data_IF_126577968940
#
_entry.id   IF_126577968940
#
_cell.length_a   1.000
_cell.length_b   1.000
_cell.length_c   1.000
_cell.angle_alpha   90.00
_cell.angle_beta   90.00
_cell.angle_gamma   90.00
#
_symmetry.space_group_name_H-M   'P 1'
#
loop_
_entity.id
_entity.type
_entity.pdbx_description
1 polymer ?
#
# COMPACT_ATOMS: atom_id res chain seq x y z
N UNK A 1 -5.22 -34.41 -7.28
CA UNK A 1 -4.97 -32.75 -7.67
C UNK A 1 -3.23 -32.72 -7.42
N UNK A 2 -2.64 -32.21 -7.70
CA UNK A 2 -0.83 -32.13 -7.88
C UNK A 2 -1.08 -30.43 -7.17
N UNK A 3 -0.44 -30.81 -6.11
CA UNK A 3 0.34 -29.34 -5.61
C UNK A 3 0.64 -28.52 -6.53
N UNK A 4 0.32 -27.45 -6.94
CA UNK A 4 1.23 -26.41 -7.87
C UNK A 4 1.57 -25.50 -6.30
N UNK A 5 2.81 -25.75 -6.30
CA UNK A 5 3.85 -24.58 -5.38
C UNK A 5 3.98 -23.26 -6.47
N UNK A 6 2.96 -22.33 -6.04
CA UNK A 6 2.80 -21.29 -6.67
C UNK A 6 4.08 -20.63 -6.13
N UNK A 7 4.72 -20.46 -5.24
CA UNK A 7 5.87 -19.62 -4.74
C UNK A 7 7.25 -20.38 -4.82
N UNK A 8 7.31 -21.56 -6.14
CA UNK A 8 8.49 -22.10 -6.60
C UNK A 8 9.21 -20.89 -7.48
N UNK A 9 10.25 -20.66 -8.15
CA UNK A 9 11.16 -19.79 -8.86
C UNK A 9 10.45 -19.95 -9.99
N UNK A 10 9.86 -20.52 -10.93
CA UNK A 10 9.37 -21.15 -11.98
C UNK A 10 7.24 -20.06 -12.04
N UNK A 11 7.08 -19.41 -10.45
CA UNK A 11 5.70 -19.01 -10.47
C UNK A 11 5.78 -17.57 -10.04
N UNK A 12 7.20 -17.22 -9.31
CA UNK A 12 7.37 -16.22 -9.18
C UNK A 12 6.80 -14.31 -9.68
N UNK A 13 7.11 -14.84 -11.22
CA UNK A 13 6.65 -13.47 -11.75
C UNK A 13 4.65 -13.43 -11.73
N UNK A 14 4.60 -14.55 -11.70
CA UNK A 14 2.82 -14.48 -11.52
C UNK A 14 2.19 -14.14 -10.16
N UNK A 15 2.98 -14.43 -9.26
CA UNK A 15 2.24 -13.78 -8.02
C UNK A 15 2.42 -12.76 -7.93
N UNK A 16 4.00 -12.29 -8.56
CA UNK A 16 4.21 -10.67 -8.37
C UNK A 16 2.90 -10.04 -8.95
N UNK A 17 2.21 -10.43 -10.12
CA UNK A 17 1.30 -9.86 -11.20
C UNK A 17 0.16 -9.72 -10.43
N UNK A 18 0.10 -10.97 -10.00
CA UNK A 18 -1.46 -11.14 -8.84
C UNK A 18 -1.52 -10.00 -7.93
N UNK A 19 -0.36 -9.97 -6.87
CA UNK A 19 -0.45 -9.13 -5.97
C UNK A 19 -0.24 -7.21 -6.14
N UNK A 20 0.00 -7.48 -7.43
CA UNK A 20 0.28 -5.79 -7.98
C UNK A 20 -1.71 -5.53 -8.22
N UNK A 21 -2.09 -6.44 -9.55
CA UNK A 21 -3.44 -6.37 -9.50
C UNK A 21 -4.26 -6.55 -8.20
N UNK A 22 -4.08 -6.96 -7.23
CA UNK A 22 -4.81 -6.96 -5.94
C UNK A 22 -4.30 -5.52 -5.50
N UNK A 23 -3.23 -5.01 -5.45
CA UNK A 23 -2.74 -3.88 -4.41
C UNK A 23 -3.57 -2.23 -5.59
N UNK A 24 -3.45 -2.56 -6.83
CA UNK A 24 -4.53 -1.87 -7.75
C UNK A 24 -5.70 -1.51 -7.49
N UNK A 25 -5.99 -3.06 -7.27
CA UNK A 25 -7.87 -3.02 -6.76
C UNK A 25 -8.23 -2.42 -5.39
N UNK A 26 -7.57 -2.31 -4.84
CA UNK A 26 -7.56 -1.94 -3.61
C UNK A 26 -7.31 -0.52 -3.05
N UNK A 27 -6.29 -0.23 -3.27
CA UNK A 27 -5.62 1.49 -3.73
C UNK A 27 -6.49 2.02 -4.54
N UNK A 28 -7.16 1.60 -5.70
CA UNK A 28 -8.31 2.06 -6.71
C UNK A 28 -10.01 2.48 -5.85
N UNK A 29 -10.02 1.16 -4.75
CA UNK A 29 -11.31 1.18 -4.62
C UNK A 29 -11.17 2.10 -3.10
N UNK A 30 -9.97 2.61 -2.06
CA UNK A 30 -10.20 3.43 -1.33
C UNK A 30 -9.91 4.54 -1.70
N UNK A 31 -9.37 4.66 -2.93
CA UNK A 31 -9.50 6.40 -3.77
C UNK A 31 -10.47 6.74 -4.34
N UNK A 32 -11.63 5.71 -4.61
CA UNK A 32 -12.86 5.99 -5.14
C UNK A 32 -14.24 6.15 -3.97
N UNK A 33 -13.90 5.65 -3.10
CA UNK A 33 -14.92 5.28 -2.15
C UNK A 33 -14.66 5.96 -0.75
N UNK A 34 -13.26 5.97 -0.37
CA UNK A 34 -13.23 6.52 1.24
C UNK A 34 -12.64 7.89 0.91
N UNK A 35 -13.07 9.05 1.72
CA UNK A 35 -13.16 10.59 1.93
C UNK A 35 -11.74 10.23 2.75
N UNK A 36 -11.35 9.53 3.98
CA UNK A 36 -10.95 10.00 4.67
C UNK A 36 -9.35 9.90 4.05
N UNK A 37 -9.09 8.78 3.35
CA UNK A 37 -8.28 7.95 2.77
C UNK A 37 -7.91 8.90 1.73
N UNK A 38 -8.31 9.76 0.89
CA UNK A 38 -8.00 10.65 -0.21
C UNK A 38 -7.15 11.92 0.91
N UNK A 39 -7.98 12.67 1.98
CA UNK A 39 -7.04 13.38 3.04
C UNK A 39 -6.05 12.97 3.37
N UNK A 40 -6.01 12.01 3.78
CA UNK A 40 -4.61 11.41 4.42
C UNK A 40 -3.44 11.01 3.24
N UNK A 41 -3.90 10.74 1.72
CA UNK A 41 -3.13 10.57 0.72
C UNK A 41 -2.50 12.46 0.30
N UNK A 42 -3.62 13.10 0.38
CA UNK A 42 -2.90 14.10 0.00
C UNK A 42 -2.32 15.39 0.94
N UNK A 43 -2.63 15.14 2.57
CA UNK A 43 -1.90 15.26 3.34
C UNK A 43 -0.17 14.78 3.41
N UNK A 44 0.00 13.86 3.11
CA UNK A 44 1.24 12.79 2.83
C UNK A 44 1.96 13.61 1.23
N UNK A 45 1.28 13.71 -0.06
CA UNK A 45 1.84 14.30 -0.81
C UNK A 45 1.88 15.88 -0.48
N UNK A 46 1.61 16.78 0.17
CA UNK A 46 1.51 17.57 0.59
C UNK A 46 2.56 18.30 1.07
N UNK A 47 3.20 17.06 2.04
CA UNK A 47 4.51 17.39 2.65
C UNK A 47 5.43 16.89 2.06
N UNK A 48 5.16 15.68 0.81
CA UNK A 48 6.35 15.56 0.16
C UNK A 48 6.65 16.33 -1.01
N UNK A 49 5.67 17.02 -1.10
CA UNK A 49 5.78 18.48 -2.42
C UNK A 49 6.74 19.86 -1.46
N UNK A 50 6.33 19.95 -0.26
CA UNK A 50 7.03 20.69 0.35
C UNK A 50 8.81 20.35 1.06
N UNK A 51 9.16 19.06 1.02
CA UNK A 51 10.22 18.37 1.63
C UNK A 51 10.69 17.32 0.92
N UNK A 52 11.30 17.64 -0.11
CA UNK A 52 11.45 16.88 -1.69
C UNK A 52 12.73 15.76 -1.16
N UNK A 53 13.44 16.35 -0.10
CA UNK A 53 14.32 14.75 0.50
C UNK A 53 13.39 13.92 0.99
N UNK A 54 12.46 13.72 1.12
CA UNK A 54 12.13 12.98 1.54
C UNK A 54 11.48 11.62 0.85
N UNK A 55 11.08 12.45 -0.73
CA UNK A 55 11.02 11.36 -1.75
C UNK A 55 12.62 10.94 -1.62
N UNK A 56 13.26 11.63 -1.97
CA UNK A 56 14.93 10.94 -2.09
C UNK A 56 15.65 10.05 -0.98
N UNK A 57 15.13 10.19 0.14
CA UNK A 57 15.58 9.16 1.47
C UNK A 57 15.13 7.69 0.86
N UNK A 58 13.74 7.60 0.79
CA UNK A 58 13.08 6.53 0.63
C UNK A 58 13.59 5.77 -1.17
N UNK A 59 13.60 6.53 -2.10
CA UNK A 59 14.12 6.47 -3.31
C UNK A 59 15.77 5.59 -3.54
N UNK A 60 16.61 5.95 -1.83
CA UNK A 60 17.60 5.69 -2.07
C UNK A 60 18.55 6.24 -2.97
N UNK A 61 18.11 7.88 -3.27
CA UNK A 61 19.03 8.47 -3.50
C UNK A 61 20.25 9.57 -2.96
N UNK A 62 20.87 10.07 -3.33
CA UNK A 62 21.79 11.25 -2.96
C UNK A 62 21.13 11.95 -1.96
N UNK A 63 21.22 12.08 -0.58
CA UNK A 63 20.63 13.03 -0.03
C UNK A 63 21.51 14.78 -0.28
N UNK A 64 20.56 16.07 -0.58
CA UNK A 64 21.20 17.10 -0.64
C UNK A 64 22.02 17.74 0.18
N UNK A 65 22.05 17.34 1.48
CA UNK A 65 22.44 17.48 2.82
C UNK A 65 22.78 16.64 3.70
N UNK A 66 24.09 16.67 4.80
CA UNK A 66 24.37 15.90 5.90
C UNK A 66 23.80 16.31 6.69
N UNK A 67 22.84 17.51 6.96
CA UNK A 67 22.29 17.66 8.13
C UNK A 67 20.35 18.61 7.69
N UNK A 68 19.78 18.56 8.45
CA UNK A 68 18.63 18.78 8.48
C UNK A 68 17.81 19.64 10.03
N UNK A 69 17.19 20.38 9.78
CA UNK A 69 16.14 20.96 10.43
C UNK A 69 15.77 20.03 11.43
N UNK A 70 15.15 20.80 12.39
CA UNK A 70 14.22 20.41 13.93
C UNK A 70 12.98 20.24 12.84
N UNK A 71 12.70 20.69 11.63
CA UNK A 71 11.31 21.12 11.05
C UNK A 71 11.31 20.60 9.76
N UNK A 72 12.30 19.80 9.62
CA UNK A 72 12.94 18.41 8.38
C UNK A 72 12.22 17.48 9.05
N UNK A 73 13.13 17.22 10.27
CA UNK A 73 12.62 15.70 10.99
C UNK A 73 11.12 15.84 11.62
N UNK A 74 10.77 16.68 11.82
CA UNK A 74 9.19 17.25 12.18
C UNK A 74 8.37 16.40 10.76
N UNK A 75 8.74 16.92 9.84
CA UNK A 75 8.20 16.72 8.47
C UNK A 75 8.04 15.36 8.11
N UNK A 76 9.44 14.63 7.79
CA UNK A 76 9.31 13.60 8.03
C UNK A 76 8.78 12.62 8.78
N UNK A 77 8.63 13.12 10.23
CA UNK A 77 7.82 12.25 11.42
C UNK A 77 6.48 11.83 10.96
N UNK A 78 5.73 12.84 10.54
CA UNK A 78 4.25 13.54 9.78
C UNK A 78 4.17 12.72 8.60
N UNK A 79 5.14 12.50 7.71
CA UNK A 79 5.07 11.85 6.37
C UNK A 79 4.81 10.22 6.59
N UNK A 80 6.07 9.52 7.65
CA UNK A 80 5.76 7.93 8.41
C UNK A 80 4.49 8.01 8.84
N UNK A 81 3.74 8.62 10.00
CA UNK A 81 2.80 8.19 10.59
C UNK A 81 1.53 8.58 9.66
N UNK A 82 1.72 9.33 8.62
CA UNK A 82 0.25 9.18 7.43
C UNK A 82 0.53 7.71 6.31
N UNK A 83 1.85 7.61 5.95
CA UNK A 83 2.31 6.52 5.46
C UNK A 83 1.57 5.33 6.03
N UNK A 84 2.01 5.16 7.28
CA UNK A 84 1.73 4.13 7.96
C UNK A 84 0.01 4.03 8.35
N UNK A 85 -0.63 5.30 8.57
CA UNK A 85 -1.95 4.92 8.66
C UNK A 85 -2.45 4.34 7.05
N UNK A 86 -1.72 5.23 6.13
CA UNK A 86 -2.68 4.45 4.48
C UNK A 86 -2.35 3.30 4.36
N UNK A 87 -0.90 2.95 4.81
CA UNK A 87 -0.69 1.10 4.48
C UNK A 87 -1.90 0.07 5.23
N UNK A 88 -2.16 1.18 6.72
CA UNK A 88 -3.34 -0.33 7.57
C UNK A 88 -4.48 -0.07 6.73
N UNK A 89 -4.63 1.30 5.97
CA UNK A 89 -6.11 1.15 5.51
C UNK A 89 -6.08 0.25 4.00
N UNK A 90 -5.02 0.42 3.59
CA UNK A 90 -4.78 -0.74 2.42
C UNK A 90 -4.93 -2.21 2.53
N UNK A 91 -4.27 -2.85 3.65
CA UNK A 91 -3.91 -3.79 4.24
C UNK A 91 -5.45 -4.20 4.88
N UNK A 92 -6.20 -3.43 5.09
CA UNK A 92 -7.63 -4.20 5.98
C UNK A 92 -8.80 -4.25 4.60
N UNK A 93 -8.33 -3.31 3.67
CA UNK A 93 -9.21 -3.74 1.96
C UNK A 93 -8.58 -5.05 1.53
N UNK A 94 -7.60 -5.29 2.13
CA UNK A 94 -7.22 -6.30 1.07
C UNK A 94 -7.44 -7.40 1.68
N UNK A 95 -8.04 -7.27 3.22
CA UNK A 95 -8.74 -8.40 4.39
C UNK A 95 -10.30 -8.22 3.93
N UNK A 96 -11.04 -7.91 3.68
CA UNK A 96 -11.97 -7.45 3.65
C UNK A 96 -12.44 -8.37 1.45
N UNK A 97 -11.05 -7.85 0.95
CA UNK A 97 -11.54 -8.39 -0.84
C UNK A 97 -11.04 -10.18 -0.27
N UNK A 98 -10.10 -10.29 0.51
CA UNK A 98 -9.93 -11.82 0.63
C UNK A 98 -11.60 -12.87 1.30
N UNK A 99 -11.27 -12.15 2.28
CA UNK A 99 -12.78 -12.38 2.67
C UNK A 99 -13.77 -12.70 2.12
N UNK A 100 -14.54 -11.73 1.13
CA UNK A 100 -15.80 -11.37 -0.04
C UNK A 100 -15.23 -12.55 -1.05
N UNK A 101 -13.93 -12.86 -1.46
CA UNK A 101 -13.62 -13.97 -2.69
C UNK A 101 -13.63 -15.38 -1.68
N UNK A 102 -13.48 -15.96 -0.52
CA UNK A 102 -13.31 -16.77 0.09
C UNK A 102 -15.29 -17.16 0.43
N UNK A 103 -16.09 -15.97 0.77
CA UNK A 103 -17.74 -16.22 0.87
C UNK A 103 -18.14 -16.32 -0.48
N UNK A 104 -17.38 -15.99 -1.57
CA UNK A 104 -18.02 -16.51 -2.76
C UNK A 104 -17.87 -17.87 -3.41
N UNK A 105 -16.47 -18.54 -2.87
CA UNK A 105 -16.16 -19.46 -2.89
C UNK A 105 -17.23 -20.94 -2.11
N UNK A 106 -17.16 -20.34 -1.14
CA UNK A 106 -18.08 -21.15 -0.32
C UNK A 106 -19.32 -21.74 -0.71
N UNK A 107 -20.16 -20.37 -1.26
CA UNK A 107 -21.36 -20.64 -2.01
C UNK A 107 -20.98 -21.04 -3.00
N UNK A 108 -20.30 -21.34 -3.93
CA UNK A 108 -19.96 -21.96 -4.76
C UNK A 108 -20.32 -23.62 -4.70
N UNK A 109 -20.06 -24.07 -3.62
CA UNK A 109 -19.90 -25.76 -3.57
C UNK A 109 -21.20 -25.98 -2.20
N UNK A 110 -22.32 -25.00 -2.34
CA UNK A 110 -23.25 -24.67 -1.48
C UNK A 110 -23.17 -24.79 0.39
N UNK A 111 -22.73 -24.46 0.51
CA UNK A 111 -22.04 -23.64 2.13
C UNK A 111 -22.88 -22.89 2.46
N UNK A 112 -22.66 -22.07 1.68
CA UNK A 112 -24.08 -20.62 2.31
C UNK A 112 -24.91 -20.17 1.19
#
# INVERSE_FOLDING_TARGET
>A
MAFVDLLGENHSSLIAEIINRIDEKTTKKLEDESSVYQELLNKKNEITDQYPFISKLFDNDELEKENYSKEDMLALQQYIEYSRIIDDYERLEIYKLGLHDCMLMLKQIDIF
#
